data_IF_457951262332
#
_entry.id   IF_457951262332
#
_cell.length_a   1.000
_cell.length_b   1.000
_cell.length_c   1.000
_cell.angle_alpha   90.00
_cell.angle_beta   90.00
_cell.angle_gamma   90.00
#
_symmetry.space_group_name_H-M   'P 1'
#
loop_
_entity.id
_entity.type
_entity.pdbx_description
1 polymer ?
#
# COMPACT_ATOMS: atom_id res chain seq x y z
N UNK A 1 3.15 -16.53 28.64
CA UNK A 1 2.86 -15.35 28.11
C UNK A 1 3.50 -15.46 27.03
N UNK A 2 2.63 -16.17 26.26
CA UNK A 2 3.09 -16.24 24.45
C UNK A 2 3.04 -14.63 23.98
N UNK A 3 4.35 -14.49 23.16
CA UNK A 3 4.13 -13.09 22.34
C UNK A 3 3.40 -13.80 20.90
N UNK A 4 2.56 -12.66 20.87
CA UNK A 4 2.24 -12.79 19.47
C UNK A 4 3.08 -12.14 18.67
N UNK A 5 3.64 -13.11 17.68
CA UNK A 5 4.53 -12.70 16.41
C UNK A 5 3.55 -11.59 15.78
N UNK A 6 3.61 -10.11 15.59
CA UNK A 6 2.74 -9.46 14.75
C UNK A 6 2.92 -9.40 13.51
N UNK A 7 2.58 -9.70 12.66
CA UNK A 7 2.96 -9.99 11.41
C UNK A 7 2.34 -8.35 10.67
N UNK A 8 3.43 -7.59 11.22
CA UNK A 8 3.16 -6.26 10.45
C UNK A 8 4.12 -6.17 9.18
N UNK A 9 3.90 -5.24 8.33
CA UNK A 9 4.65 -5.13 7.36
C UNK A 9 5.77 -5.29 7.50
N UNK A 10 6.88 -5.13 6.57
CA UNK A 10 8.41 -5.00 6.82
C UNK A 10 9.02 -4.11 7.49
N UNK A 11 9.39 -3.89 8.31
CA UNK A 11 10.09 -2.86 9.35
C UNK A 11 11.33 -2.38 8.52
N UNK A 12 11.59 -2.79 7.71
CA UNK A 12 13.10 -2.70 6.50
C UNK A 12 12.59 -2.06 5.47
N UNK A 13 12.29 -1.61 4.93
CA UNK A 13 11.53 -0.74 3.91
C UNK A 13 12.93 -0.24 3.19
N UNK A 14 13.67 -1.09 2.25
CA UNK A 14 15.00 -0.45 1.49
C UNK A 14 14.22 0.54 0.25
N UNK A 15 14.14 1.88 0.41
CA UNK A 15 13.80 2.78 -0.05
C UNK A 15 14.25 3.11 -1.76
N UNK A 16 15.73 2.52 -1.76
CA UNK A 16 16.47 2.62 -2.81
C UNK A 16 16.20 1.47 -3.67
N UNK A 17 15.67 0.34 -3.23
CA UNK A 17 15.01 -0.94 -4.16
C UNK A 17 13.82 -0.14 -4.43
N UNK A 18 12.91 -0.01 -3.35
CA UNK A 18 11.79 0.34 -3.40
C UNK A 18 11.17 1.86 -5.03
N UNK A 19 12.37 2.57 -4.80
CA UNK A 19 12.64 4.07 -6.25
C UNK A 19 13.02 3.10 -7.44
N UNK A 20 13.39 1.86 -7.05
CA UNK A 20 13.94 1.18 -8.42
C UNK A 20 13.47 0.52 -9.01
N UNK A 21 12.60 -0.65 -8.54
CA UNK A 21 11.80 -1.52 -8.94
C UNK A 21 10.16 -1.37 -8.68
N UNK A 22 9.56 -0.12 -8.11
CA UNK A 22 8.04 0.26 -7.51
C UNK A 22 7.83 1.80 -8.26
N UNK A 23 8.65 2.04 -9.08
CA UNK A 23 8.40 4.19 -8.91
C UNK A 23 7.19 4.29 -10.14
N UNK A 24 6.99 3.00 -10.62
CA UNK A 24 5.82 3.36 -11.35
C UNK A 24 4.38 3.54 -10.67
N UNK A 25 4.44 3.00 -9.46
CA UNK A 25 3.08 3.29 -8.48
C UNK A 25 2.97 4.82 -8.18
N UNK A 26 4.10 6.00 -7.97
CA UNK A 26 3.62 6.96 -8.22
C UNK A 26 2.65 7.43 -9.27
N UNK A 27 3.89 7.09 -10.22
CA UNK A 27 3.05 7.78 -11.88
C UNK A 27 1.88 7.21 -12.18
N UNK A 28 1.30 5.83 -11.75
CA UNK A 28 -0.09 5.54 -11.97
C UNK A 28 -0.39 6.10 -11.14
N UNK A 29 -0.62 6.67 -10.07
CA UNK A 29 -1.55 7.73 -8.98
C UNK A 29 -1.90 8.87 -8.76
N UNK A 30 -1.11 9.90 -10.44
CA UNK A 30 -1.37 11.10 -10.79
C UNK A 30 -2.86 10.88 -10.64
N UNK A 31 -3.87 10.27 -11.08
CA UNK A 31 -5.35 10.51 -11.42
C UNK A 31 -5.83 10.36 -10.50
N UNK A 32 -5.80 9.63 -8.91
CA UNK A 32 -6.49 9.94 -7.53
C UNK A 32 -5.67 11.14 -7.07
N UNK A 33 -4.37 12.17 -7.24
CA UNK A 33 -4.72 13.61 -6.79
C UNK A 33 -5.71 14.28 -7.91
N UNK A 34 -5.81 14.04 -9.01
CA UNK A 34 -6.88 14.60 -9.49
C UNK A 34 -8.36 14.47 -8.78
N UNK A 35 -8.73 13.39 -8.47
CA UNK A 35 -9.82 13.10 -7.27
C UNK A 35 -10.04 13.52 -6.22
N UNK A 36 -8.74 14.01 -5.17
CA UNK A 36 -8.54 14.31 -4.18
C UNK A 36 -9.10 15.81 -4.63
N UNK A 37 -8.48 16.71 -5.87
CA UNK A 37 -8.44 17.94 -5.96
C UNK A 37 -7.88 18.86 -5.18
N UNK A 38 -6.84 19.06 -4.51
CA UNK A 38 -6.04 19.44 -3.50
C UNK A 38 -5.86 20.83 -3.80
N UNK A 39 -7.15 22.33 -2.75
CA UNK A 39 -6.66 23.32 -2.97
C UNK A 39 -6.00 24.29 -2.15
N UNK A 40 -5.96 25.80 -2.81
CA UNK A 40 -4.38 26.19 -1.70
C UNK A 40 -4.99 26.50 -0.44
N UNK A 41 -3.95 26.39 0.52
CA UNK A 41 -4.38 26.35 1.81
C UNK A 41 -4.86 24.99 2.49
N UNK A 42 -5.27 24.51 2.46
CA UNK A 42 -5.95 23.21 2.76
C UNK A 42 -4.58 21.97 3.67
N UNK A 43 -5.06 21.61 4.38
CA UNK A 43 -4.29 21.07 5.34
C UNK A 43 -4.43 19.29 4.93
N UNK A 44 -3.38 18.40 4.37
CA UNK A 44 -3.80 17.47 3.80
C UNK A 44 -2.78 16.61 4.82
N UNK A 45 -3.32 15.21 4.98
CA UNK A 45 -2.73 13.96 5.58
C UNK A 45 -2.18 13.16 4.42
N UNK A 46 -1.51 12.88 4.35
CA UNK A 46 -0.95 12.20 3.49
C UNK A 46 -0.20 10.48 4.37
N UNK A 47 -1.27 9.48 4.38
CA UNK A 47 -1.35 8.32 5.10
C UNK A 47 -0.58 7.01 4.23
N UNK A 48 0.77 6.95 4.77
CA UNK A 48 1.38 5.98 4.22
C UNK A 48 2.16 6.70 3.21
N UNK A 49 3.26 7.98 2.93
CA UNK A 49 3.34 8.57 2.14
C UNK A 49 4.66 7.87 1.05
N UNK A 50 4.89 7.07 1.98
CA UNK A 50 6.72 6.30 0.93
C UNK A 50 7.59 7.62 1.08
N UNK A 51 8.26 7.44 0.08
CA UNK A 51 9.07 8.62 -0.29
C UNK A 51 9.19 9.93 -0.70
N UNK A 52 7.59 10.32 -0.19
CA UNK A 52 6.96 11.70 -0.61
C UNK A 52 6.80 12.38 -1.97
N UNK A 53 6.93 11.36 -3.34
CA UNK A 53 6.30 11.98 -4.22
C UNK A 53 5.30 12.27 -4.71
N UNK A 54 4.26 11.55 -4.26
CA UNK A 54 2.90 12.08 -4.17
C UNK A 54 2.31 13.27 -3.44
N UNK A 55 3.25 13.01 -1.78
CA UNK A 55 3.14 14.27 -0.91
C UNK A 55 3.77 15.91 -1.48
N UNK A 56 4.84 15.68 -2.40
CA UNK A 56 5.10 16.95 -3.10
C UNK A 56 4.37 17.14 -4.41
N UNK A 57 3.62 16.36 -4.98
CA UNK A 57 2.62 16.62 -5.95
C UNK A 57 1.28 17.20 -5.43
N UNK A 58 0.90 17.07 -4.25
CA UNK A 58 0.00 17.49 -3.62
C UNK A 58 0.16 19.23 -3.06
N UNK A 59 1.12 18.76 -2.78
CA UNK A 59 2.04 20.65 -1.82
C UNK A 59 2.26 21.19 -3.44
N UNK A 60 2.91 20.77 -4.27
CA UNK A 60 2.54 21.62 -5.83
C UNK A 60 1.33 22.32 -6.05
N UNK A 61 0.41 21.89 -5.51
CA UNK A 61 -0.89 22.49 -5.83
C UNK A 61 -1.57 23.66 -5.12
N UNK A 62 -0.64 23.95 -3.94
CA UNK A 62 -0.89 24.79 -2.78
C UNK A 62 -1.13 24.33 -1.42
N UNK A 63 -1.12 23.17 -1.26
CA UNK A 63 -2.31 22.57 0.35
C UNK A 63 -1.07 22.62 0.96
N UNK A 64 -0.88 22.40 2.25
CA UNK A 64 -0.11 22.07 3.28
C UNK A 64 -0.13 20.72 3.65
N UNK A 65 1.01 19.87 3.41
CA UNK A 65 0.88 18.53 3.64
C UNK A 65 1.56 18.10 4.35
N UNK A 66 1.00 17.21 5.74
CA UNK A 66 1.69 15.80 6.30
C UNK A 66 1.96 14.94 5.84
N UNK A 67 2.77 14.18 5.91
CA UNK A 67 3.25 12.42 5.21
C UNK A 67 3.53 11.90 6.54
N UNK A 68 2.75 10.82 6.49
CA UNK A 68 2.81 10.24 7.70
C UNK A 68 3.56 8.42 7.34
N UNK A 69 4.59 7.81 7.60
CA UNK A 69 5.16 6.19 7.11
C UNK A 69 5.72 5.83 8.36
N UNK A 70 5.18 4.88 8.20
CA UNK A 70 5.60 3.78 9.21
C UNK A 70 7.31 3.81 9.19
N UNK A 71 7.92 3.47 8.16
CA UNK A 71 9.18 3.39 7.50
C UNK A 71 10.38 4.74 8.33
N UNK A 72 11.25 4.55 8.75
CA UNK A 72 12.27 5.60 9.15
C UNK A 72 12.77 5.77 8.09
N UNK A 73 13.25 5.25 6.98
CA UNK A 73 13.93 5.30 5.70
C UNK A 73 12.92 6.04 4.73
N UNK A 74 11.55 5.68 4.55
CA UNK A 74 10.89 6.37 3.59
C UNK A 74 11.24 7.71 4.30
N UNK A 75 10.54 7.63 5.63
CA UNK A 75 10.46 9.21 5.73
C UNK A 75 11.62 10.35 5.87
N UNK A 76 12.76 9.51 5.75
CA UNK A 76 14.14 10.39 5.07
C UNK A 76 13.99 10.90 4.33
N UNK A 77 13.56 9.22 3.36
CA UNK A 77 13.86 10.06 1.88
C UNK A 77 12.67 11.16 1.37
N UNK A 78 11.44 11.22 1.80
CA UNK A 78 10.69 12.22 2.07
C UNK A 78 11.12 13.50 2.48
N UNK A 79 11.76 13.81 3.68
CA UNK A 79 11.91 14.99 4.28
C UNK A 79 13.07 15.50 3.00
N UNK A 80 14.20 14.39 2.55
CA UNK A 80 15.13 14.96 1.25
C UNK A 80 14.68 15.29 0.42
N UNK A 81 13.40 15.29 0.30
CA UNK A 81 12.46 15.70 -0.98
C UNK A 81 11.59 17.18 -0.83
N UNK A 82 11.94 17.44 0.50
CA UNK A 82 11.61 19.08 1.04
C UNK A 82 9.97 18.79 1.29
N UNK A 83 9.52 17.96 1.81
CA UNK A 83 8.24 17.56 2.29
C UNK A 83 8.15 16.88 3.99
N UNK A 84 7.16 17.51 4.52
CA UNK A 84 6.83 17.64 6.00
C UNK A 84 6.73 16.35 5.96
N UNK A 85 7.19 15.02 6.44
CA UNK A 85 6.80 13.85 7.29
C UNK A 85 7.32 13.42 8.35
N UNK A 86 6.57 12.23 9.40
CA UNK A 86 6.64 11.78 10.38
C UNK A 86 6.84 10.39 10.26
N UNK A 87 7.36 10.03 11.26
CA UNK A 87 7.23 8.46 11.42
C UNK A 87 5.99 8.33 12.38
N UNK A 88 5.28 7.37 11.81
CA UNK A 88 3.84 6.99 12.62
C UNK A 88 3.36 6.06 11.95
N UNK A 89 2.29 5.32 12.82
CA UNK A 89 1.17 4.45 12.98
C UNK A 89 0.38 4.44 11.87
N UNK A 90 -0.05 4.00 10.44
CA UNK A 90 -1.87 4.55 10.30
C UNK A 90 -2.93 3.98 11.53
N UNK A 91 -2.70 2.71 12.41
CA UNK A 91 -3.54 2.15 13.73
C UNK A 91 -3.73 2.97 14.53
N UNK A 92 -2.49 4.34 14.86
CA UNK A 92 -2.62 4.97 15.69
C UNK A 92 -2.64 6.63 15.75
N UNK A 93 -3.26 6.97 14.49
CA UNK A 93 -3.51 8.65 14.34
C UNK A 93 -3.63 8.97 15.27
N UNK A 94 -2.86 10.05 16.41
CA UNK A 94 -3.54 10.98 17.31
C UNK A 94 -4.08 12.88 17.28
N UNK A 95 -4.61 12.79 16.04
CA UNK A 95 -4.87 13.90 14.86
C UNK A 95 -6.54 13.79 15.59
N UNK A 96 -6.76 15.34 15.69
CA UNK A 96 -8.24 15.63 15.98
C UNK A 96 -8.71 16.76 15.12
N UNK A 97 -9.51 16.88 14.04
CA UNK A 97 -10.45 17.53 13.29
C UNK A 97 -9.09 18.62 12.74
N UNK A 98 -8.30 18.40 12.32
CA UNK A 98 -7.09 19.03 12.00
C UNK A 98 -6.96 19.03 10.55
N UNK A 99 -7.37 18.09 9.58
CA UNK A 99 -7.30 18.59 8.09
C UNK A 99 -8.42 18.24 7.48
N UNK A 100 -8.22 19.25 6.60
CA UNK A 100 -9.32 19.21 5.37
C UNK A 100 -9.34 17.83 4.74
N UNK A 101 -8.27 16.92 4.20
CA UNK A 101 -8.18 15.96 3.52
C UNK A 101 -7.67 15.27 4.38
N UNK A 102 -7.53 13.58 4.15
CA UNK A 102 -6.70 12.56 3.98
C UNK A 102 -6.60 11.79 2.78
N UNK A 103 -5.33 11.55 2.28
CA UNK A 103 -4.81 10.93 0.91
C UNK A 103 -4.35 10.06 1.61
N UNK A 104 -4.16 8.48 0.68
CA UNK A 104 -3.50 7.49 0.93
C UNK A 104 -3.99 6.72 -0.18
N UNK A 105 -1.99 6.46 -1.15
CA UNK A 105 -1.78 5.63 -1.59
C UNK A 105 -1.18 4.31 -2.01
N UNK A 106 -1.65 3.31 -2.35
CA UNK A 106 -0.70 2.35 -2.54
C UNK A 106 -0.40 1.67 -0.85
N UNK A 107 -1.26 1.74 0.47
CA UNK A 107 -0.62 2.10 1.53
C UNK A 107 -1.79 0.85 2.64
N UNK A 108 -2.92 1.16 2.63
CA UNK A 108 -3.87 0.83 3.44
C UNK A 108 -3.87 -1.02 3.47
N UNK A 109 -3.76 -1.24 2.19
CA UNK A 109 -3.55 -2.84 2.19
C UNK A 109 -2.14 -3.65 2.78
N UNK A 110 -0.95 -2.61 3.33
CA UNK A 110 -0.51 -2.60 4.79
C UNK A 110 -1.16 -3.04 6.01
N UNK A 111 -1.64 -2.28 6.02
CA UNK A 111 -2.46 -1.91 7.57
C UNK A 111 -3.74 -3.31 7.95
N UNK A 112 -3.10 -4.49 8.11
CA UNK A 112 -3.65 -5.52 8.25
C UNK A 112 -4.13 -5.66 9.40
N UNK A 113 -3.51 -5.41 10.85
CA UNK A 113 -4.33 -5.23 12.22
C UNK A 113 -5.19 -5.37 12.36
N UNK A 114 -5.61 -4.24 12.06
CA UNK A 114 -7.03 -3.39 12.32
C UNK A 114 -7.34 -2.47 11.35
N UNK A 115 -7.70 -2.61 10.39
CA UNK A 115 -8.57 -1.84 8.98
C UNK A 115 -9.26 -0.65 10.05
N UNK A 116 -10.32 -1.22 10.44
CA UNK A 116 -11.23 -0.20 11.22
C UNK A 116 -10.54 0.89 12.22
N UNK A 117 -9.35 0.55 12.70
CA UNK A 117 -8.58 1.19 13.59
C UNK A 117 -7.95 2.32 12.96
N UNK A 118 -7.87 1.80 11.69
CA UNK A 118 -7.23 2.85 10.50
C UNK A 118 -8.58 4.13 9.96
N UNK A 119 -9.67 2.83 10.00
CA UNK A 119 -10.33 4.47 9.26
C UNK A 119 -11.28 5.16 10.56
N UNK A 120 -11.50 4.42 11.74
CA UNK A 120 -11.57 5.69 12.90
C UNK A 120 -10.78 6.60 13.25
N UNK A 121 -9.37 6.08 12.61
CA UNK A 121 -8.16 7.44 13.38
C UNK A 121 -8.57 8.41 11.95
N UNK A 122 -8.65 8.28 10.93
CA UNK A 122 -8.81 8.94 9.58
C UNK A 122 -10.10 9.54 9.51
N UNK A 123 -11.03 9.36 10.39
CA UNK A 123 -12.24 10.34 10.85
C UNK A 123 -12.28 10.49 11.95
N UNK A 124 -11.44 11.09 12.79
CA UNK A 124 -11.49 11.44 13.77
C UNK A 124 -9.92 12.59 13.31
N UNK A 125 -9.39 12.12 12.84
CA UNK A 125 -8.22 13.66 11.87
C UNK A 125 -9.16 14.20 11.23
N UNK A 126 -9.91 13.75 9.95
CA UNK A 126 -10.65 14.76 9.37
C UNK A 126 -11.66 16.14 10.31
N UNK A 127 -11.48 17.07 9.70
CA UNK A 127 -13.05 17.81 10.22
C UNK A 127 -14.42 17.23 9.40
N UNK A 128 -15.17 17.98 9.76
CA UNK A 128 -16.61 17.36 9.45
C UNK A 128 -16.72 18.25 8.17
N UNK A 129 -17.09 16.99 7.12
CA UNK A 129 -16.88 17.22 5.80
C UNK A 129 -15.78 17.49 5.04
N UNK A 130 -14.88 16.92 6.07
CA UNK A 130 -13.25 16.76 5.05
C UNK A 130 -13.59 15.56 4.36
N UNK A 131 -12.61 15.00 3.23
CA UNK A 131 -12.87 14.19 2.41
C UNK A 131 -11.48 13.39 2.84
N UNK A 132 -11.80 11.69 2.64
CA UNK A 132 -11.24 10.83 2.15
C UNK A 132 -10.51 9.90 1.30
N UNK A 133 -9.76 10.36 0.44
CA UNK A 133 -9.09 9.15 -0.89
C UNK A 133 -8.45 8.93 -0.64
N UNK A 134 -8.48 7.58 -1.44
CA UNK A 134 -7.70 6.44 -1.41
C UNK A 134 -7.83 5.56 -2.67
N UNK A 135 -6.35 4.79 -2.94
CA UNK A 135 -6.44 3.65 -3.94
C UNK A 135 -5.46 2.75 -3.28
N UNK A 136 -5.84 1.28 -3.49
CA UNK A 136 -4.97 0.58 -2.56
C UNK A 136 -5.74 -0.97 -3.77
N UNK A 137 -4.34 -2.29 -3.24
CA UNK A 137 -5.15 -3.02 -3.69
C UNK A 137 -6.20 -3.84 -3.42
N UNK A 138 -7.26 -4.23 -4.29
CA UNK A 138 -8.77 -4.32 -3.96
C UNK A 138 -9.06 -6.16 -3.75
N UNK A 139 -10.09 -7.07 -4.10
CA UNK A 139 -9.98 -8.14 -3.94
C UNK A 139 -9.78 -8.58 -5.63
N UNK A 140 -8.56 -9.88 -5.27
CA UNK A 140 -8.32 -10.14 -6.64
C UNK A 140 -6.72 -9.61 -7.32
N UNK A 141 -6.26 -8.50 -6.33
CA UNK A 141 -5.06 -7.82 -6.49
C UNK A 141 -3.83 -9.36 -6.49
N UNK A 142 -3.19 -8.91 -7.59
CA UNK A 142 -2.01 -9.70 -7.85
C UNK A 142 -2.09 -11.44 -7.62
N UNK A 143 -3.66 -11.78 -7.98
CA UNK A 143 -4.10 -13.09 -7.04
C UNK A 143 -3.40 -14.40 -7.84
N UNK A 144 -2.34 -14.35 -9.22
CA UNK A 144 -1.40 -15.21 -9.25
C UNK A 144 -0.42 -15.91 -8.90
N UNK A 145 0.75 -14.10 -8.40
CA UNK A 145 1.47 -13.92 -7.61
C UNK A 145 1.06 -14.10 -5.97
N UNK A 146 -0.14 -13.97 -5.63
CA UNK A 146 -0.51 -14.27 -4.08
C UNK A 146 -0.53 -15.80 -3.45
N UNK A 147 -1.20 -16.50 -5.18
CA UNK A 147 -1.29 -18.02 -5.15
C UNK A 147 -0.43 -18.77 -5.08
N UNK A 148 0.77 -18.46 -6.15
CA UNK A 148 2.50 -19.12 -5.98
C UNK A 148 3.00 -19.10 -4.65
N UNK A 149 2.60 -17.77 -4.12
CA UNK A 149 3.74 -17.55 -2.83
C UNK A 149 3.50 -18.02 -1.70
N UNK A 150 1.84 -18.22 -1.77
CA UNK A 150 1.05 -18.95 -0.40
C UNK A 150 1.46 -21.19 -0.64
N UNK A 151 1.02 -21.20 -2.02
CA UNK A 151 1.54 -22.32 -2.41
C UNK A 151 3.08 -23.27 -2.24
N UNK A 152 3.83 -22.37 -2.69
CA UNK A 152 5.12 -22.45 -2.35
C UNK A 152 5.78 -22.40 -0.95
N UNK A 153 5.18 -21.77 -0.06
CA UNK A 153 5.34 -21.34 0.89
C UNK A 153 4.89 -22.90 1.82
N UNK A 154 3.37 -22.93 1.68
CA UNK A 154 2.70 -24.75 2.37
C UNK A 154 4.17 -25.75 1.80
N UNK A 155 4.32 -25.70 0.51
CA UNK A 155 4.86 -26.78 -0.10
C UNK A 155 6.16 -27.25 0.66
N UNK A 156 6.58 -25.96 1.59
CA UNK A 156 8.01 -26.12 2.16
C UNK A 156 7.55 -26.08 3.93
N UNK A 157 6.35 -26.47 4.40
CA UNK A 157 6.07 -26.48 6.16
C UNK A 157 5.94 -24.73 6.43
N UNK A 158 5.68 -24.21 5.59
CA UNK A 158 5.47 -23.03 6.32
C UNK A 158 3.75 -22.43 6.42
N UNK A 159 2.92 -21.96 7.24
CA UNK A 159 1.73 -21.45 7.05
C UNK A 159 1.58 -20.00 6.74
N UNK A 160 1.21 -20.31 5.29
CA UNK A 160 0.89 -19.19 4.62
C UNK A 160 -0.07 -18.09 4.84
N UNK A 161 -0.84 -18.02 6.37
CA UNK A 161 -1.52 -17.02 6.53
C UNK A 161 -0.77 -16.09 7.73
N UNK A 162 0.16 -16.94 8.33
CA UNK A 162 0.97 -16.54 9.34
C UNK A 162 2.15 -15.32 8.30
N UNK A 163 2.50 -15.93 7.29
CA UNK A 163 3.39 -14.68 6.18
C UNK A 163 2.93 -13.74 5.06
N UNK A 164 1.08 -13.80 4.99
CA UNK A 164 0.44 -12.79 4.21
C UNK A 164 0.44 -11.20 4.79
N UNK A 165 0.80 -10.48 4.59
CA UNK A 165 1.32 -8.92 4.52
C UNK A 165 0.42 -8.10 3.91
N UNK A 166 -1.05 -8.68 3.40
CA UNK A 166 -1.69 -8.18 2.67
C UNK A 166 -2.88 -8.20 3.22
N UNK A 167 -4.18 -6.93 3.62
CA UNK A 167 -5.47 -6.75 3.24
C UNK A 167 -6.13 -6.29 2.11
N UNK A 168 -6.51 -7.31 0.81
CA UNK A 168 -7.32 -7.07 -0.35
C UNK A 168 -8.82 -7.20 0.06
N UNK A 169 -9.46 -6.48 0.14
CA UNK A 169 -11.04 -6.48 0.47
C UNK A 169 -11.87 -6.42 -0.62
N UNK A 170 -12.67 -6.80 -0.47
CA UNK A 170 -14.14 -6.46 -1.95
C UNK A 170 -14.15 -5.14 -1.83
N UNK A 171 -14.73 -4.58 -3.00
CA UNK A 171 -15.07 -3.26 -2.62
C UNK A 171 -16.51 -2.83 -1.84
N UNK A 172 -16.90 -3.71 -1.82
CA UNK A 172 -18.31 -3.57 -0.76
C UNK A 172 -17.89 -3.85 0.67
N UNK A 173 -17.14 -5.06 0.81
CA UNK A 173 -16.65 -4.69 2.20
C UNK A 173 -16.40 -3.98 2.73
N UNK A 174 -14.86 -3.02 1.93
CA UNK A 174 -14.27 -1.80 2.58
C UNK A 174 -15.04 -0.73 2.15
N UNK A 175 -16.23 -0.69 1.55
CA UNK A 175 -17.48 0.30 1.37
C UNK A 175 -17.59 0.77 2.63
N UNK A 176 -18.55 -0.66 3.02
CA UNK A 176 -19.65 -0.73 4.17
C UNK A 176 -18.67 -0.69 5.58
N UNK A 177 -17.37 -0.71 5.81
CA UNK A 177 -16.12 -0.28 6.70
C UNK A 177 -15.98 1.28 6.59
N UNK A 178 -16.09 1.48 5.80
CA UNK A 178 -16.06 3.22 5.54
C UNK A 178 -17.72 3.67 6.14
N UNK A 179 -18.63 3.49 5.89
CA UNK A 179 -20.29 4.24 6.12
C UNK A 179 -20.16 3.92 7.82
N UNK A 180 -19.77 2.42 8.39
CA UNK A 180 -19.52 1.78 9.98
C UNK A 180 -18.74 2.95 10.22
N UNK A 181 -17.93 3.44 10.14
CA UNK A 181 -16.42 4.32 10.59
C UNK A 181 -16.88 6.24 10.58
N UNK A 182 -18.14 6.70 9.70
CA UNK A 182 -18.52 7.73 9.68
C UNK A 182 -18.89 8.43 8.47
N UNK A 183 -18.23 7.60 7.38
CA UNK A 183 -18.11 8.16 5.93
C UNK A 183 -19.53 8.33 5.03
N UNK A 184 -19.40 8.66 4.77
CA UNK A 184 -20.21 8.82 3.21
C UNK A 184 -20.10 8.58 1.64
N UNK A 185 -19.95 7.64 0.99
CA UNK A 185 -19.27 7.43 -0.20
C UNK A 185 -19.85 8.28 -1.36
N UNK A 186 -18.97 8.93 -1.97
CA UNK A 186 -18.93 9.78 -2.59
C UNK A 186 -18.73 9.20 -4.59
N UNK A 187 -17.83 8.51 -4.38
CA UNK A 187 -17.08 7.98 -5.57
C UNK A 187 -16.32 6.41 -5.21
N UNK A 188 -16.68 5.52 -6.25
CA UNK A 188 -15.63 4.58 -5.96
C UNK A 188 -15.30 3.69 -6.92
N UNK A 189 -14.12 3.15 -7.45
CA UNK A 189 -14.13 2.27 -8.12
C UNK A 189 -13.16 1.03 -7.75
N UNK A 190 -13.38 -0.13 -8.73
CA UNK A 190 -12.65 -1.19 -8.40
C UNK A 190 -12.02 -1.76 -9.90
N UNK A 191 -10.97 -1.88 -10.23
CA UNK A 191 -10.86 -2.07 -12.10
C UNK A 191 -9.45 -2.88 -11.44
N UNK A 192 -8.94 -3.54 -12.93
CA UNK A 192 -7.76 -4.13 -12.93
C UNK A 192 -6.75 -3.04 -13.62
N UNK A 193 -5.45 -3.12 -13.74
CA UNK A 193 -4.31 -2.73 -13.57
C UNK A 193 -3.42 -3.31 -14.25
N UNK A 194 -3.33 -4.40 -15.40
CA UNK A 194 -1.97 -4.92 -15.59
C UNK A 194 -0.73 -3.93 -15.91
N UNK A 195 0.16 -4.24 -15.18
CA UNK A 195 1.39 -2.93 -14.94
C UNK A 195 2.35 -3.91 -15.60
N UNK A 196 3.18 -3.41 -16.49
CA UNK A 196 4.52 -4.32 -16.89
C UNK A 196 5.76 -3.58 -15.60
N UNK A 197 6.40 -4.81 -15.50
CA UNK A 197 7.07 -4.45 -14.41
C UNK A 197 8.94 -4.17 -15.10
N UNK A 198 9.31 -3.55 -14.38
CA UNK A 198 10.70 -3.49 -15.14
C UNK A 198 11.69 -4.15 -15.15
N UNK A 199 11.22 -5.16 -15.27
CA UNK A 199 12.43 -6.48 -15.11
C UNK A 199 12.00 -7.47 -14.77
N UNK A 200 12.38 -8.88 -14.71
CA UNK A 200 11.84 -10.39 -13.68
C UNK A 200 10.81 -9.88 -12.73
N UNK A 201 10.00 -10.74 -12.39
CA UNK A 201 9.53 -10.57 -11.09
C UNK A 201 10.08 -11.13 -9.80
N UNK A 202 11.32 -11.31 -10.16
CA UNK A 202 12.20 -11.75 -8.94
C UNK A 202 12.57 -10.49 -8.09
N UNK A 203 12.64 -9.46 -8.84
CA UNK A 203 12.51 -8.23 -8.13
C UNK A 203 11.54 -7.63 -7.38
N UNK A 204 10.38 -8.12 -7.80
CA UNK A 204 9.22 -7.89 -7.34
C UNK A 204 9.27 -8.28 -6.08
N UNK A 205 9.49 -9.61 -6.04
CA UNK A 205 8.73 -10.69 -4.99
C UNK A 205 9.89 -9.83 -4.04
N UNK A 206 11.76 -9.83 -3.99
CA UNK A 206 12.14 -9.05 -2.89
C UNK A 206 11.84 -7.88 -2.60
N UNK A 207 11.11 -7.02 -3.32
CA UNK A 207 10.73 -5.46 -2.97
C UNK A 207 9.26 -5.73 -2.28
N UNK A 208 8.59 -6.70 -2.35
CA UNK A 208 7.47 -6.52 -2.01
C UNK A 208 6.44 -7.63 -1.45
N UNK A 209 6.90 -8.65 -1.40
CA UNK A 209 6.76 -9.99 -0.58
C UNK A 209 7.88 -10.39 0.30
N UNK A 210 8.55 -9.17 1.21
CA UNK A 210 9.22 -9.20 2.49
C UNK A 210 8.87 -10.36 3.35
N UNK A 211 8.04 -10.78 4.36
CA UNK A 211 7.43 -11.75 4.97
C UNK A 211 7.63 -12.95 4.32
N UNK A 212 7.04 -13.64 3.25
CA UNK A 212 6.76 -14.90 2.70
C UNK A 212 9.12 -15.00 2.50
N UNK A 213 9.85 -14.09 2.05
CA UNK A 213 11.00 -14.30 2.16
C UNK A 213 11.97 -14.59 3.00
N UNK A 214 11.64 -13.53 4.25
CA UNK A 214 12.25 -13.74 5.38
C UNK A 214 11.75 -15.23 6.44
N UNK A 215 10.42 -15.69 6.22
CA UNK A 215 10.60 -17.34 6.58
C UNK A 215 11.30 -18.36 5.84
N UNK A 216 12.09 -18.18 5.40
CA UNK A 216 13.25 -19.03 4.86
C UNK A 216 15.19 -18.35 4.75
N UNK A 217 15.85 -19.48 5.70
CA UNK A 217 17.33 -18.98 5.15
C UNK A 217 17.95 -18.12 4.58
N UNK A 218 18.72 -17.00 4.25
CA UNK A 218 18.87 -16.20 3.24
C UNK A 218 20.09 -16.76 2.84
N UNK A 219 20.39 -17.01 1.89
CA UNK A 219 20.97 -18.19 0.43
C UNK A 219 19.69 -19.31 0.02
N UNK A 220 20.96 -20.07 -0.27
CA UNK A 220 20.28 -20.93 -0.54
C UNK A 220 18.53 -21.84 -1.16
N UNK A 221 18.09 -21.48 0.52
CA UNK A 221 16.73 -22.01 0.46
C UNK A 221 15.62 -20.85 -0.03
N UNK A 222 15.66 -19.39 0.18
CA UNK A 222 15.56 -18.46 -0.14
C UNK A 222 15.07 -18.40 -1.71
N UNK A 223 16.18 -18.40 -2.14
CA UNK A 223 16.63 -18.51 -3.42
C UNK A 223 16.20 -19.42 -4.25
N UNK A 224 15.75 -21.42 -3.98
CA UNK A 224 15.36 -22.24 -4.52
C UNK A 224 13.19 -21.57 -4.15
N UNK A 225 13.08 -20.99 -3.28
CA UNK A 225 11.92 -20.68 -2.98
C UNK A 225 11.36 -19.29 -4.34
N UNK A 226 12.39 -18.43 -4.29
CA UNK A 226 11.90 -17.92 -5.11
C UNK A 226 11.84 -18.17 -6.33
N UNK A 227 12.89 -18.88 -6.99
CA UNK A 227 13.03 -20.12 -8.19
C UNK A 227 11.62 -20.20 -8.45
N UNK A 228 11.05 -21.12 -7.34
CA UNK A 228 9.83 -21.85 -7.21
C UNK A 228 8.69 -20.87 -7.79
N UNK A 229 8.27 -20.07 -7.73
CA UNK A 229 7.53 -19.17 -7.05
C UNK A 229 7.04 -18.41 -8.72
N UNK A 230 8.88 -18.35 -9.04
CA UNK A 230 9.09 -17.41 -10.37
C UNK A 230 9.03 -17.95 -11.48
N UNK A 231 9.12 -19.77 -11.41
CA UNK A 231 8.73 -20.63 -12.19
C UNK A 231 7.16 -20.76 -12.74
N UNK A 232 6.66 -21.13 -11.75
CA UNK A 232 5.06 -21.16 -11.53
C UNK A 232 4.28 -19.87 -11.81
N UNK A 233 5.04 -18.93 -12.24
CA UNK A 233 4.37 -17.42 -12.54
C UNK A 233 4.85 -17.33 -14.00
N UNK A 234 5.62 -17.91 -14.76
CA UNK A 234 6.34 -17.48 -16.27
C UNK A 234 5.02 -18.44 -16.93
N UNK A 235 4.24 -19.16 -17.09
CA UNK A 235 3.36 -19.29 -18.05
C UNK A 235 2.10 -18.37 -18.01
N UNK A 236 1.83 -17.75 -17.29
CA UNK A 236 0.72 -16.76 -16.92
C UNK A 236 1.04 -15.07 -16.55
N UNK A 237 2.56 -14.57 -16.42
CA UNK A 237 2.59 -13.82 -16.19
C UNK A 237 3.99 -12.59 -16.82
N UNK A 238 4.41 -13.55 -18.01
CA UNK A 238 5.65 -13.52 -18.29
C UNK A 238 5.20 -14.06 -20.18
N UNK A 239 5.49 -12.63 -20.79
CA UNK A 239 4.73 -13.07 -22.25
C UNK A 239 6.12 -13.57 -22.85
N UNK A 240 5.72 -13.75 -24.10
CA UNK A 240 6.91 -14.58 -25.51
C UNK A 240 8.58 -13.47 -25.30
N UNK A 241 8.45 -12.34 -25.45
CA UNK A 241 9.42 -11.42 -25.37
C UNK A 241 10.02 -11.04 -24.04
N UNK A 242 9.26 -11.92 -22.69
CA UNK A 242 10.02 -12.03 -21.53
C UNK A 242 9.64 -10.69 -21.01
N UNK A 243 8.89 -10.15 -21.65
CA UNK A 243 8.33 -8.79 -20.55
C UNK A 243 7.38 -9.53 -19.34
N UNK A 244 7.34 -9.15 -18.20
CA UNK A 244 6.14 -9.26 -17.25
C UNK A 244 5.62 -8.64 -16.62
N UNK A 245 4.05 -9.19 -16.58
CA UNK A 245 2.93 -8.17 -16.13
C UNK A 245 2.35 -8.50 -14.79
N UNK A 246 2.38 -7.88 -13.95
CA UNK A 246 1.60 -7.70 -12.82
C UNK A 246 0.72 -7.41 -13.02
N UNK A 247 -0.49 -7.89 -12.66
CA UNK A 247 -1.99 -8.44 -12.48
C UNK A 247 -2.55 -7.37 -11.03
N UNK A 248 -2.22 -6.07 -11.20
CA UNK A 248 -3.57 -5.20 -10.04
C UNK A 248 -4.83 -5.47 -10.16
N UNK A 249 -4.86 -5.56 -9.21
CA UNK A 249 -6.59 -4.75 -8.78
C UNK A 249 -7.23 -3.81 -8.28
N UNK A 250 -7.12 -2.76 -8.57
CA UNK A 250 -7.19 -1.64 -7.72
C UNK A 250 -8.47 -1.01 -7.25
N UNK A 251 -8.41 -1.08 -5.64
CA UNK A 251 -9.82 -0.19 -5.31
C UNK A 251 -9.52 1.26 -4.86
N UNK A 252 -10.29 1.97 -5.31
CA UNK A 252 -10.67 3.22 -5.56
C UNK A 252 -11.79 3.97 -4.74
N UNK A 253 -11.53 4.77 -4.09
CA UNK A 253 -12.37 5.80 -3.62
C UNK A 253 -12.30 6.99 -2.73
N UNK A 254 -13.69 7.71 -2.87
CA UNK A 254 -14.06 9.21 -1.87
C UNK A 254 -14.86 9.04 -1.60
N UNK A 255 -14.73 9.00 -0.03
CA UNK A 255 -15.71 9.08 1.33
C UNK A 255 -15.67 10.50 1.95
N UNK A 256 -16.77 11.52 2.63
CA UNK A 256 -17.03 12.44 2.95
C UNK A 256 -17.27 12.06 4.61
N UNK A 257 -16.34 12.76 5.66
CA UNK A 257 -16.80 12.34 6.97
C UNK A 257 -18.15 13.01 7.44
N UNK A 258 -19.01 12.19 7.86
CA UNK A 258 -20.38 13.19 8.23
C UNK A 258 -19.99 14.30 9.14
#
# INVERSE_FOLDING_TARGET
>A
MSASDDVSAPEDWDAGQYARHARFVPELARSLVDWLAPEAGERILDLGCGDGVLTQAIAARGARVLGVDRSPAFVTAARDRGVEAIVGDGHELQYEQCFDAVFSNAALHWMITDPQAVIRGVARALRTGGRFVAEFGGEGNIAPIHAALRDEAAARGRDPDQLDPWYFPSLETYMDQLESGGFSIVRKECFERPTPLPGDVSNWLQTLAGPFLQAFEIGTAREAYVAAVRARLIPELCDNSGQWIAPYVRLRFEARKN
#
